data_IF_932758244407
#
_entry.id   IF_932758244407
#
_cell.length_a   1.000
_cell.length_b   1.000
_cell.length_c   1.000
_cell.angle_alpha   90.00
_cell.angle_beta   90.00
_cell.angle_gamma   90.00
#
_symmetry.space_group_name_H-M   'P 1'
#
loop_
_entity.id
_entity.type
_entity.pdbx_description
1 polymer ?
#
# COMPACT_ATOMS: atom_id res chain seq x y z
N UNK A 1 -16.48 -20.60 -13.29
CA UNK A 1 -16.05 -20.75 -12.39
C UNK A 1 -16.16 -19.37 -11.47
N UNK A 2 -16.91 -19.56 -10.35
CA UNK A 2 -16.43 -18.57 -9.39
C UNK A 2 -16.13 -18.25 -8.19
N UNK A 3 -15.32 -17.74 -8.06
CA UNK A 3 -14.23 -17.08 -7.39
C UNK A 3 -15.08 -16.06 -5.88
N UNK A 4 -14.88 -16.87 -4.51
CA UNK A 4 -15.02 -16.28 -3.49
C UNK A 4 -13.35 -15.40 -2.65
N UNK A 5 -13.49 -14.22 -2.63
CA UNK A 5 -12.49 -13.78 -2.48
C UNK A 5 -12.75 -13.19 -1.01
N UNK A 6 -11.57 -13.85 -0.05
CA UNK A 6 -11.83 -13.57 1.66
C UNK A 6 -10.30 -13.05 1.83
N UNK A 7 -10.80 -11.56 2.51
CA UNK A 7 -9.10 -11.47 3.48
C UNK A 7 -9.36 -11.29 4.69
N UNK A 8 -8.25 -12.18 5.03
CA UNK A 8 -8.01 -12.46 6.40
C UNK A 8 -6.85 -12.08 7.21
N UNK A 9 -6.71 -11.84 8.28
CA UNK A 9 -5.17 -11.40 9.06
C UNK A 9 -5.38 -12.87 10.06
N UNK A 10 -4.20 -13.47 9.83
CA UNK A 10 -3.20 -14.63 10.75
C UNK A 10 -3.17 -14.29 12.26
N UNK A 11 -4.41 -15.07 12.40
CA UNK A 11 -4.05 -15.36 14.30
C UNK A 11 -3.54 -16.06 14.98
N UNK A 12 -2.98 -16.98 14.49
CA UNK A 12 -2.12 -18.14 14.38
C UNK A 12 -1.09 -18.67 13.69
N UNK A 13 0.36 -18.17 13.66
CA UNK A 13 0.98 -18.71 12.63
C UNK A 13 0.74 -19.81 12.66
N UNK A 14 0.62 -20.13 10.77
CA UNK A 14 0.42 -21.16 9.83
C UNK A 14 -0.61 -21.56 9.84
N UNK A 15 -1.78 -20.96 10.44
CA UNK A 15 -3.26 -21.48 10.81
C UNK A 15 -4.21 -20.30 9.78
N UNK A 16 -5.15 -20.58 9.15
CA UNK A 16 -6.28 -19.74 7.98
C UNK A 16 -7.48 -20.69 8.44
N UNK A 17 -8.44 -20.21 8.91
CA UNK A 17 -10.03 -21.03 9.23
C UNK A 17 -10.58 -20.29 8.52
N UNK A 18 -11.21 -20.94 7.59
CA UNK A 18 -12.45 -21.18 6.33
C UNK A 18 -14.03 -21.04 6.71
N UNK A 19 -14.53 -20.70 7.00
CA UNK A 19 -15.79 -20.47 7.54
C UNK A 19 -17.26 -20.35 6.83
N UNK A 20 -18.28 -20.79 6.44
CA UNK A 20 -19.43 -20.21 6.13
C UNK A 20 -19.33 -19.74 4.50
N UNK A 21 -18.94 -20.55 3.87
CA UNK A 21 -18.85 -20.75 2.86
C UNK A 21 -19.90 -21.52 1.75
N UNK A 22 -20.28 -21.07 0.74
CA UNK A 22 -21.72 -21.77 0.11
C UNK A 22 -21.27 -22.67 -1.26
N UNK A 23 -20.42 -23.68 -0.41
CA UNK A 23 -19.90 -25.18 -1.02
C UNK A 23 -20.71 -26.22 -0.37
N UNK A 24 -20.68 -27.22 -1.09
CA UNK A 24 -21.60 -28.80 -0.89
C UNK A 24 -20.67 -29.72 -0.59
N UNK A 25 -21.47 -30.49 -0.26
CA UNK A 25 -20.33 -32.04 -0.05
C UNK A 25 -20.20 -32.68 -1.42
N UNK A 26 -18.80 -33.04 -1.62
CA UNK A 26 -18.33 -33.38 -2.84
C UNK A 26 -18.18 -32.47 -4.17
N UNK A 27 -18.41 -31.63 -3.61
CA UNK A 27 -18.33 -30.68 -4.83
C UNK A 27 -16.31 -30.46 -4.88
N UNK A 28 -15.80 -30.07 -6.10
CA UNK A 28 -14.74 -29.33 -6.40
C UNK A 28 -14.51 -28.50 -6.30
N UNK A 29 -13.71 -27.87 -5.33
CA UNK A 29 -12.72 -26.52 -4.83
C UNK A 29 -11.74 -26.44 -5.32
N UNK A 30 -11.02 -25.31 -5.80
CA UNK A 30 -9.73 -24.70 -5.50
C UNK A 30 -9.62 -23.15 -4.67
N UNK A 31 -8.29 -23.54 -3.99
CA UNK A 31 -8.12 -22.68 -2.72
C UNK A 31 -6.49 -21.68 -3.61
N UNK A 32 -6.64 -20.72 -3.52
CA UNK A 32 -5.54 -19.85 -3.95
C UNK A 32 -5.32 -18.73 -2.92
N UNK A 33 -3.78 -18.80 -2.57
CA UNK A 33 -3.41 -18.42 -1.06
C UNK A 33 -2.40 -17.13 -1.42
N UNK A 34 -3.10 -15.74 -1.69
CA UNK A 34 -2.15 -14.50 -1.85
C UNK A 34 -1.21 -14.42 -0.99
N UNK A 35 -0.39 -14.20 -0.31
CA UNK A 35 0.24 -13.70 1.09
C UNK A 35 0.71 -12.44 0.74
N UNK A 36 -0.07 -11.28 1.17
CA UNK A 36 0.57 -9.80 1.35
C UNK A 36 1.92 -9.66 2.33
N UNK A 37 2.73 -8.95 1.72
CA UNK A 37 3.88 -8.74 2.60
C UNK A 37 3.54 -8.06 3.80
N UNK A 38 4.04 -8.39 5.18
CA UNK A 38 3.53 -7.94 6.05
C UNK A 38 3.66 -6.49 6.67
N UNK A 39 3.22 -6.01 7.51
CA UNK A 39 3.00 -4.06 7.00
C UNK A 39 4.30 -3.97 7.65
N UNK A 40 5.50 -3.33 6.90
CA UNK A 40 6.73 -2.95 7.32
C UNK A 40 5.92 -2.50 8.59
N UNK A 41 6.71 -2.29 9.98
CA UNK A 41 7.01 -1.64 11.01
C UNK A 41 7.12 -0.29 10.64
N UNK A 42 6.01 1.10 10.69
CA UNK A 42 6.88 2.20 10.54
C UNK A 42 7.68 2.81 11.16
N UNK A 43 9.07 3.04 10.07
CA UNK A 43 10.23 3.45 11.27
C UNK A 43 9.88 4.81 11.88
N UNK A 44 9.71 5.18 13.16
CA UNK A 44 9.59 6.15 13.96
C UNK A 44 11.09 6.53 13.95
N UNK A 45 11.00 7.61 13.51
CA UNK A 45 12.59 8.22 13.65
C UNK A 45 12.66 9.27 15.09
N UNK A 46 13.51 9.30 15.75
CA UNK A 46 13.67 10.50 16.64
C UNK A 46 14.13 11.73 15.59
N UNK A 47 13.97 12.90 15.74
CA UNK A 47 14.40 14.13 15.37
C UNK A 47 15.81 14.33 14.91
N UNK A 48 17.11 13.62 15.63
CA UNK A 48 18.11 13.39 15.28
C UNK A 48 18.47 12.62 14.24
N UNK A 49 17.77 11.01 14.38
CA UNK A 49 17.41 10.49 13.37
C UNK A 49 17.34 10.88 12.22
N UNK A 50 16.10 11.33 11.98
CA UNK A 50 15.40 11.81 10.52
C UNK A 50 16.57 13.05 10.35
N UNK A 51 17.18 13.52 11.05
CA UNK A 51 18.23 14.63 10.00
C UNK A 51 20.05 13.73 10.16
N UNK A 52 19.84 12.46 10.62
CA UNK A 52 20.63 11.63 9.66
C UNK A 52 20.52 10.81 8.53
N UNK A 53 19.38 10.86 8.46
CA UNK A 53 18.83 9.63 7.73
C UNK A 53 18.99 9.79 5.61
N UNK A 54 19.75 11.04 5.84
CA UNK A 54 19.65 11.50 4.30
C UNK A 54 18.36 11.72 3.54
N UNK A 55 17.49 11.80 4.20
CA UNK A 55 15.58 12.17 3.91
C UNK A 55 15.59 13.53 3.69
N UNK A 56 16.55 14.36 4.89
CA UNK A 56 16.49 15.88 5.15
C UNK A 56 17.25 16.29 3.99
N UNK A 57 17.18 17.11 3.10
CA UNK A 57 18.16 17.68 2.07
C UNK A 57 18.22 17.15 0.75
N UNK A 58 17.35 16.36 0.53
CA UNK A 58 17.15 15.44 -0.57
C UNK A 58 16.71 16.18 -1.85
N UNK A 59 16.44 16.99 -1.82
CA UNK A 59 15.88 18.15 -2.58
C UNK A 59 16.66 19.68 -2.79
N UNK A 60 17.82 19.55 -2.20
CA UNK A 60 18.50 20.27 -1.63
C UNK A 60 19.19 21.13 -3.02
N UNK A 61 20.11 19.89 -3.78
CA UNK A 61 20.72 19.96 -5.13
C UNK A 61 19.81 19.14 -6.17
N UNK A 62 18.51 19.53 -6.26
CA UNK A 62 17.66 20.02 -7.70
C UNK A 62 17.41 20.96 -8.27
N UNK A 63 18.44 21.16 -9.24
CA UNK A 63 18.19 22.17 -10.00
C UNK A 63 17.47 22.31 -11.16
N UNK A 64 17.04 21.13 -11.84
CA UNK A 64 15.65 21.31 -12.48
C UNK A 64 13.99 21.60 -11.42
N UNK A 65 14.12 22.06 -10.15
CA UNK A 65 13.11 22.37 -9.45
C UNK A 65 13.83 24.04 -9.00
N UNK A 66 13.57 25.00 -9.77
CA UNK A 66 13.53 26.30 -9.71
C UNK A 66 12.88 27.28 -8.46
N UNK A 67 11.73 26.73 -8.55
CA UNK A 67 10.85 27.19 -7.23
C UNK A 67 9.81 26.27 -7.06
N UNK A 68 10.36 25.68 -5.56
CA UNK A 68 9.33 25.04 -4.70
C UNK A 68 7.95 25.85 -4.81
N UNK A 69 7.47 26.29 -4.89
CA UNK A 69 6.30 26.40 -4.37
C UNK A 69 5.55 26.72 -5.32
N UNK A 70 5.63 26.80 -6.89
CA UNK A 70 5.68 26.07 -7.79
C UNK A 70 5.42 24.74 -8.33
N UNK A 71 6.38 24.25 -8.35
CA UNK A 71 6.38 22.76 -8.45
C UNK A 71 5.66 22.20 -7.14
N UNK A 72 5.05 22.72 -6.05
CA UNK A 72 4.34 22.08 -4.94
C UNK A 72 2.71 22.16 -5.52
N UNK A 73 2.45 23.17 -6.32
CA UNK A 73 1.31 23.45 -6.95
C UNK A 73 0.92 22.41 -7.72
N UNK A 74 1.78 23.18 -8.71
CA UNK A 74 1.87 21.77 -10.04
C UNK A 74 1.63 20.00 -9.54
N UNK A 75 2.70 19.76 -8.44
CA UNK A 75 2.40 17.92 -7.87
C UNK A 75 0.76 18.36 -7.27
N UNK A 76 0.08 18.87 -6.56
CA UNK A 76 -1.17 18.87 -6.46
C UNK A 76 -2.20 19.05 -7.65
N UNK A 77 -2.03 19.62 -8.41
CA UNK A 77 -2.96 19.60 -9.46
C UNK A 77 -2.76 18.70 -10.59
N UNK A 78 -1.64 18.05 -10.62
CA UNK A 78 -1.08 16.48 -11.19
C UNK A 78 -2.17 15.28 -10.26
N UNK A 79 -2.08 15.53 -8.89
CA UNK A 79 -2.40 14.16 -7.91
C UNK A 79 -3.94 14.31 -8.40
N UNK A 80 -4.97 15.43 -8.22
CA UNK A 80 -5.92 15.83 -8.47
C UNK A 80 -6.62 15.23 -9.70
N UNK A 81 -5.80 15.78 -10.76
CA UNK A 81 -6.30 15.25 -12.20
C UNK A 81 -6.33 13.98 -12.14
N UNK A 82 -5.28 13.20 -11.63
CA UNK A 82 -4.93 12.03 -11.78
C UNK A 82 -6.52 11.15 -11.17
N UNK A 83 -6.67 11.59 -9.86
CA UNK A 83 -7.96 11.50 -8.54
C UNK A 83 -9.35 11.35 -9.97
N UNK A 84 -9.27 12.75 -10.61
CA UNK A 84 -10.59 12.65 -11.20
C UNK A 84 -10.52 11.40 -12.79
N UNK A 85 -9.43 11.34 -13.37
CA UNK A 85 -9.51 10.14 -14.38
C UNK A 85 -9.70 8.51 -13.64
N UNK A 86 -9.62 8.11 -12.59
CA UNK A 86 -10.05 7.16 -11.97
C UNK A 86 -11.36 7.10 -11.44
N UNK A 87 -12.19 8.13 -11.66
CA UNK A 87 -13.32 8.10 -10.98
C UNK A 87 -14.55 8.63 -11.89
N UNK A 88 -14.25 9.32 -13.12
CA UNK A 88 -14.95 9.73 -14.61
C UNK A 88 -14.83 8.12 -15.73
#
# INVERSE_FOLDING_TARGET
MQAIRLHQTIEKDGEIHLSNLPVFQGQQVEVVVSLSPLPESKKTFTARQLLNSGLIGVWENRTDIKDSLTYARQLRDQSQAKRYDLFG
#
